data_IF_864947522707
#
_entry.id   IF_864947522707
#
_cell.length_a   1.000
_cell.length_b   1.000
_cell.length_c   1.000
_cell.angle_alpha   90.00
_cell.angle_beta   90.00
_cell.angle_gamma   90.00
#
_symmetry.space_group_name_H-M   'P 1'
#
loop_
_entity.id
_entity.type
_entity.pdbx_description
1 polymer ?
#
# COMPACT_ATOMS: atom_id res chain seq x y z
N UNK A 1 24.47 -18.95 -21.17
CA UNK A 1 23.17 -18.61 -20.11
C UNK A 1 21.81 -17.37 -20.92
N UNK A 2 22.36 -16.51 -21.74
CA UNK A 2 21.33 -15.75 -22.58
C UNK A 2 20.52 -16.47 -23.29
N UNK A 3 20.92 -17.55 -23.94
CA UNK A 3 19.82 -18.20 -24.90
C UNK A 3 18.59 -18.76 -23.91
N UNK A 4 19.13 -19.27 -22.18
CA UNK A 4 18.11 -19.94 -21.73
C UNK A 4 16.99 -18.69 -20.69
N UNK A 5 18.01 -17.18 -20.43
CA UNK A 5 17.33 -16.29 -19.94
C UNK A 5 16.31 -15.56 -21.09
N UNK A 6 16.40 -15.62 -22.43
CA UNK A 6 15.63 -15.55 -23.63
C UNK A 6 14.42 -16.84 -23.18
N UNK A 7 14.33 -17.72 -23.61
CA UNK A 7 13.02 -18.61 -23.25
C UNK A 7 12.82 -18.21 -22.00
N UNK A 8 13.31 -18.43 -21.07
CA UNK A 8 12.49 -18.05 -19.64
C UNK A 8 11.89 -16.94 -19.94
N UNK A 9 12.43 -15.64 -19.84
CA UNK A 9 11.54 -14.79 -20.39
C UNK A 9 10.24 -14.19 -21.78
N UNK A 10 10.73 -15.55 -22.67
CA UNK A 10 9.25 -15.00 -23.12
C UNK A 10 8.10 -16.08 -22.85
N UNK A 11 8.77 -17.36 -22.16
CA UNK A 11 7.86 -18.19 -21.11
C UNK A 11 7.05 -17.32 -20.87
N UNK A 12 7.94 -16.53 -19.79
CA UNK A 12 6.83 -15.73 -18.69
C UNK A 12 6.07 -14.60 -19.42
N UNK A 13 6.66 -14.07 -20.57
CA UNK A 13 5.88 -12.77 -20.80
C UNK A 13 4.55 -14.09 -21.76
N UNK A 14 4.69 -14.86 -22.26
CA UNK A 14 3.88 -16.07 -22.80
C UNK A 14 2.86 -16.34 -21.83
N UNK A 15 2.78 -16.42 -20.72
CA UNK A 15 1.68 -17.07 -19.52
C UNK A 15 1.19 -15.99 -19.54
N UNK A 16 2.27 -15.06 -18.88
CA UNK A 16 1.72 -13.15 -18.69
C UNK A 16 0.62 -12.70 -19.25
N UNK A 17 0.15 -13.18 -20.53
CA UNK A 17 0.01 -12.51 -22.02
C UNK A 17 -1.52 -13.38 -22.13
N UNK A 18 -1.55 -14.53 -21.96
CA UNK A 18 -2.76 -15.39 -21.80
C UNK A 18 -3.19 -15.12 -20.04
N UNK A 19 -2.79 -15.10 -19.36
CA UNK A 19 -3.40 -14.79 -18.15
C UNK A 19 -4.22 -13.36 -17.99
N UNK A 20 -3.28 -12.18 -18.62
CA UNK A 20 -3.98 -11.13 -18.91
C UNK A 20 -5.24 -10.95 -19.79
N UNK A 21 -5.16 -11.28 -20.63
CA UNK A 21 -5.83 -11.82 -22.17
C UNK A 21 -7.53 -12.55 -21.21
N UNK A 22 -7.24 -13.64 -20.56
CA UNK A 22 -8.33 -14.47 -20.14
C UNK A 22 -8.94 -13.28 -18.71
N UNK A 23 -8.12 -12.95 -18.01
CA UNK A 23 -8.85 -11.44 -16.81
C UNK A 23 -9.72 -10.43 -17.61
N UNK A 24 -8.91 -9.74 -18.89
CA UNK A 24 -9.91 -8.86 -19.60
C UNK A 24 -10.87 -9.20 -19.68
N UNK A 25 -11.08 -10.54 -20.88
CA UNK A 25 -12.16 -11.18 -21.07
C UNK A 25 -13.49 -11.45 -20.05
N UNK A 26 -13.10 -11.80 -18.80
CA UNK A 26 -14.00 -11.99 -17.93
C UNK A 26 -14.35 -10.94 -16.87
N UNK A 27 -13.54 -10.29 -16.99
CA UNK A 27 -13.70 -8.82 -15.75
C UNK A 27 -13.22 -7.85 -16.45
N UNK A 28 -13.97 -6.69 -16.86
CA UNK A 28 -14.15 -5.13 -17.39
C UNK A 28 -12.92 -4.76 -16.33
N UNK A 29 -13.00 -5.00 -14.61
CA UNK A 29 -12.05 -4.23 -13.90
C UNK A 29 -10.37 -4.79 -14.60
N UNK A 30 -10.48 -5.21 -14.97
CA UNK A 30 -8.70 -6.53 -15.43
C UNK A 30 -8.65 -4.67 -16.62
N UNK A 31 -7.04 -4.10 -16.10
CA UNK A 31 -6.32 -3.06 -17.12
C UNK A 31 -4.98 -3.68 -16.67
N UNK A 32 -4.25 -2.48 -17.80
CA UNK A 32 -2.92 -2.47 -17.37
C UNK A 32 -2.48 -1.38 -15.64
N UNK A 33 -1.75 -1.64 -15.44
CA UNK A 33 -1.36 -0.44 -14.08
C UNK A 33 -1.02 0.70 -14.95
N UNK A 34 -1.97 1.73 -14.36
CA UNK A 34 -2.37 2.78 -14.13
C UNK A 34 -1.78 3.61 -13.68
N UNK A 35 -0.68 5.38 -13.56
CA UNK A 35 -0.15 5.76 -12.72
C UNK A 35 -1.68 6.35 -11.34
N UNK A 36 -1.09 6.33 -10.58
CA UNK A 36 -1.83 7.17 -8.99
C UNK A 36 -1.64 8.16 -9.20
N UNK A 37 -2.79 9.26 -9.70
CA UNK A 37 -3.12 10.44 -9.78
C UNK A 37 -3.86 10.80 -8.79
N UNK A 38 -4.42 12.22 -8.69
CA UNK A 38 -5.28 12.75 -7.22
C UNK A 38 -6.68 12.26 -7.38
N UNK A 39 -7.12 11.88 -8.59
CA UNK A 39 -8.19 11.21 -8.80
C UNK A 39 -8.79 10.07 -8.76
N UNK A 40 -7.43 9.24 -8.17
CA UNK A 40 -7.64 7.85 -8.52
C UNK A 40 -8.30 7.18 -7.26
N UNK A 41 -9.42 6.26 -7.24
CA UNK A 41 -9.84 5.35 -6.05
C UNK A 41 -9.09 4.70 -5.61
N UNK A 42 -9.37 5.50 -3.89
CA UNK A 42 -8.28 4.43 -3.40
C UNK A 42 -9.26 2.95 -2.82
N UNK A 43 -8.28 1.93 -3.68
CA UNK A 43 -8.52 0.19 -3.53
C UNK A 43 -9.85 -0.15 -2.19
N UNK A 44 -9.67 0.64 -1.54
CA UNK A 44 -10.28 0.20 -0.06
C UNK A 44 -11.53 0.24 0.08
N UNK A 45 -11.78 1.69 -0.66
CA UNK A 45 -13.08 2.60 -0.83
C UNK A 45 -13.83 2.42 -1.95
N UNK A 46 -13.16 2.48 -3.26
CA UNK A 46 -13.48 2.87 -4.06
C UNK A 46 -13.93 4.36 -4.76
N UNK A 47 -13.18 5.64 -3.55
CA UNK A 47 -13.63 6.84 -4.17
C UNK A 47 -11.89 7.62 -3.89
N UNK A 48 -11.99 8.61 -4.18
CA UNK A 48 -10.63 9.80 -4.30
C UNK A 48 -10.75 10.26 -3.29
N UNK A 49 -12.16 11.20 -2.52
CA UNK A 49 -12.59 12.50 -1.93
C UNK A 49 -12.09 11.34 -0.44
N UNK A 50 -11.64 12.94 0.40
CA UNK A 50 -11.37 12.75 1.43
C UNK A 50 -13.00 11.99 2.66
N UNK A 51 -14.06 12.18 1.31
CA UNK A 51 -15.55 12.13 2.60
C UNK A 51 -15.57 10.60 2.54
N UNK A 52 -14.73 10.18 1.57
CA UNK A 52 -15.36 8.32 1.89
C UNK A 52 -14.21 7.63 2.23
N UNK A 53 -13.33 8.28 3.22
CA UNK A 53 -13.05 7.66 4.77
C UNK A 53 -13.37 8.09 5.79
N UNK A 54 -14.69 8.76 5.66
CA UNK A 54 -15.10 9.06 6.86
C UNK A 54 -14.33 10.13 7.68
N UNK A 55 -13.34 11.06 7.25
CA UNK A 55 -12.79 12.10 7.98
C UNK A 55 -13.65 13.00 8.22
N UNK A 56 -14.50 13.49 7.59
CA UNK A 56 -15.22 14.77 8.07
C UNK A 56 -16.24 13.89 9.54
N UNK A 57 -16.07 12.74 9.53
CA UNK A 57 -16.52 12.10 11.10
C UNK A 57 -15.78 12.05 12.23
N UNK A 58 -14.53 12.72 12.11
CA UNK A 58 -13.30 13.11 13.35
C UNK A 58 -14.26 14.34 13.35
N UNK A 59 -14.54 14.12 15.06
CA UNK A 59 -14.91 14.85 15.77
C UNK A 59 -14.16 16.12 15.46
N UNK A 60 -14.44 17.87 15.95
CA UNK A 60 -13.50 18.83 16.39
C UNK A 60 -13.20 18.83 18.18
N UNK A 61 -11.70 19.25 18.20
CA UNK A 61 -11.87 19.66 19.70
C UNK A 61 -12.67 20.40 20.29
N UNK A 62 -13.78 20.04 21.07
CA UNK A 62 -15.47 21.08 21.55
C UNK A 62 -15.10 21.35 23.14
N UNK A 63 -14.00 21.01 23.47
CA UNK A 63 -13.19 21.29 24.89
C UNK A 63 -14.33 20.88 25.49
N UNK A 64 -15.31 20.04 25.40
CA UNK A 64 -15.82 19.56 26.57
C UNK A 64 -15.53 17.50 26.42
N UNK A 65 -15.16 17.29 25.45
CA UNK A 65 -14.71 15.64 25.15
C UNK A 65 -13.51 15.37 24.86
N UNK A 66 -12.89 14.16 25.31
CA UNK A 66 -11.43 14.25 25.45
C UNK A 66 -11.38 12.47 24.64
N UNK A 67 -10.26 12.75 23.61
CA UNK A 67 -10.37 11.11 22.84
C UNK A 67 -9.08 10.83 23.47
N UNK A 68 -9.28 9.59 23.64
CA UNK A 68 -8.40 8.20 24.32
C UNK A 68 -7.82 7.72 23.21
N UNK A 69 -6.24 7.87 23.45
CA UNK A 69 -5.38 7.44 22.71
C UNK A 69 -5.23 5.49 23.08
N UNK A 70 -5.31 4.94 22.96
CA UNK A 70 -4.82 3.92 23.54
C UNK A 70 -3.73 3.24 23.48
N UNK A 71 -2.63 3.73 22.48
CA UNK A 71 -1.29 3.30 22.14
C UNK A 71 -0.21 4.24 23.39
N UNK A 72 -0.90 5.67 23.57
CA UNK A 72 -0.41 6.54 23.96
C UNK A 72 -0.82 6.54 25.63
N UNK A 73 -2.03 5.91 26.11
CA UNK A 73 -2.35 5.49 27.06
C UNK A 73 -2.98 7.26 27.85
N UNK A 74 -3.41 8.70 27.10
CA UNK A 74 -3.36 9.65 27.45
C UNK A 74 -4.99 10.40 26.48
N UNK A 75 -5.57 10.98 27.73
CA UNK A 75 -6.47 11.45 26.88
C UNK A 75 -6.71 13.24 26.90
N UNK A 76 -5.33 13.52 26.20
CA UNK A 76 -5.18 15.07 26.62
C UNK A 76 -4.84 15.46 24.87
N UNK A 77 -5.10 16.47 24.19
CA UNK A 77 -5.28 17.34 23.00
C UNK A 77 -3.71 17.52 22.51
N UNK A 78 -2.80 17.85 24.40
CA UNK A 78 -1.04 17.90 24.18
C UNK A 78 -0.70 16.08 24.07
N UNK A 79 -1.34 15.13 23.97
CA UNK A 79 -1.03 13.89 23.76
C UNK A 79 -1.27 12.87 22.42
N UNK A 80 -1.70 13.73 21.75
CA UNK A 80 -1.29 13.00 19.88
C UNK A 80 -2.19 12.12 19.43
N UNK A 81 -3.52 12.13 19.97
CA UNK A 81 -4.59 11.73 19.14
C UNK A 81 -4.96 12.36 18.03
N UNK A 82 -4.94 13.68 18.45
CA UNK A 82 -5.38 14.62 17.16
C UNK A 82 -4.96 14.59 16.36
N UNK A 83 -3.77 15.08 16.33
CA UNK A 83 -2.85 15.50 15.34
C UNK A 83 -2.56 14.40 14.79
N UNK A 84 -2.33 13.07 15.07
CA UNK A 84 -2.05 11.95 14.24
C UNK A 84 -3.35 11.66 13.55
N UNK A 85 -4.38 11.59 14.48
CA UNK A 85 -5.50 11.49 13.19
C UNK A 85 -5.73 12.36 12.01
N UNK A 86 -5.24 14.08 12.61
CA UNK A 86 -5.90 14.42 11.05
C UNK A 86 -4.40 14.75 10.31
N UNK A 87 -3.03 14.37 10.78
CA UNK A 87 -1.92 14.42 9.81
C UNK A 87 -1.37 13.58 9.47
N UNK A 88 -1.49 12.59 10.55
CA UNK A 88 -1.06 11.00 10.29
C UNK A 88 -1.59 9.77 9.72
N UNK A 89 -2.89 10.15 10.35
CA UNK A 89 -3.49 8.70 9.62
C UNK A 89 -3.40 8.42 8.02
N UNK A 90 -3.45 9.45 7.30
CA UNK A 90 -2.91 8.98 6.03
C UNK A 90 -1.88 8.64 5.29
N UNK A 91 -0.77 8.51 6.44
CA UNK A 91 0.39 8.03 6.42
C UNK A 91 0.78 6.64 6.68
N UNK A 92 1.56 6.02 5.63
CA UNK A 92 1.91 4.52 6.09
C UNK A 92 2.78 4.80 7.73
N UNK A 93 2.72 3.96 9.06
CA UNK A 93 3.68 3.72 9.22
C UNK A 93 4.89 3.38 8.83
N UNK A 94 5.90 4.25 9.01
CA UNK A 94 7.59 4.11 9.15
C UNK A 94 7.68 2.69 9.15
N UNK A 95 7.71 1.86 10.53
CA UNK A 95 7.70 0.53 10.55
C UNK A 95 6.96 -0.43 9.67
N UNK A 96 5.56 -0.17 9.32
CA UNK A 96 5.08 -1.10 8.00
C UNK A 96 5.63 -0.64 7.41
N UNK A 97 6.31 0.62 6.47
CA UNK A 97 6.93 0.63 5.33
C UNK A 97 8.40 -0.36 5.43
N UNK A 98 9.28 -0.15 6.37
CA UNK A 98 10.34 -1.09 6.59
C UNK A 98 10.23 -2.52 6.56
N UNK A 99 8.90 -2.78 7.28
CA UNK A 99 8.77 -4.29 7.48
C UNK A 99 8.08 -4.57 6.05
N UNK A 100 7.13 -4.31 5.09
CA UNK A 100 6.63 -5.06 4.07
C UNK A 100 6.82 -4.67 3.07
N UNK A 101 7.89 -3.61 2.79
CA UNK A 101 8.67 -3.23 1.61
C UNK A 101 10.19 -3.46 1.29
N UNK A 102 10.69 -2.93 2.59
CA UNK A 102 12.25 -3.26 2.63
C UNK A 102 12.45 -4.60 2.88
N UNK A 103 12.17 -5.16 3.88
CA UNK A 103 12.96 -6.77 4.28
C UNK A 103 12.75 -7.60 2.91
N UNK A 104 11.17 -7.28 2.16
CA UNK A 104 11.62 -8.68 1.19
C UNK A 104 12.17 -8.06 0.14
N UNK A 105 13.09 -6.84 -0.18
CA UNK A 105 13.79 -6.74 -0.85
C UNK A 105 15.31 -7.03 -0.41
N UNK A 106 15.97 -6.62 0.90
CA UNK A 106 16.73 -7.63 1.43
C UNK A 106 17.08 -8.74 1.80
N UNK A 107 15.64 -9.84 1.79
CA UNK A 107 15.69 -11.06 1.65
C UNK A 107 15.77 -10.95 -0.07
N UNK A 108 15.83 -10.77 -0.71
CA UNK A 108 15.82 -10.97 -2.17
C UNK A 108 17.12 -10.62 -2.83
N UNK A 109 17.83 -9.84 -2.04
CA UNK A 109 19.36 -9.30 -2.60
C UNK A 109 20.23 -10.83 -2.03
N UNK A 110 19.91 -11.22 -0.31
CA UNK A 110 20.66 -11.52 0.02
C UNK A 110 20.75 -13.11 -0.16
N UNK A 111 19.99 -13.40 -0.85
CA UNK A 111 19.46 -14.98 -1.49
C UNK A 111 20.26 -14.67 -3.12
N UNK A 112 20.22 -13.88 -3.30
CA UNK A 112 21.20 -13.94 -5.02
C UNK A 112 22.79 -14.04 -4.27
N UNK A 113 22.98 -13.21 -3.66
CA UNK A 113 24.31 -13.06 -3.18
C UNK A 113 24.73 -14.56 -2.24
N UNK A 114 23.55 -14.99 -1.78
CA UNK A 114 23.88 -16.87 -1.45
C UNK A 114 24.33 -17.61 -2.84
N UNK A 115 23.67 -17.62 -3.35
CA UNK A 115 23.64 -18.44 -4.72
C UNK A 115 24.45 -18.24 -5.88
N UNK A 116 25.06 -16.67 -5.57
CA UNK A 116 26.06 -16.48 -6.59
C UNK A 116 27.43 -16.79 -5.94
N UNK A 117 27.33 -16.93 -4.24
CA UNK A 117 28.43 -17.48 -4.14
C UNK A 117 28.97 -18.52 -3.67
N UNK A 118 28.10 -19.79 -3.96
CA UNK A 118 27.72 -20.85 -4.18
C UNK A 118 27.69 -21.69 -5.46
#
# INVERSE_FOLDING_TARGET
MARKLVFALAAFLLVGACVFAAGSALDPSVDLPQAIAADSPCPAVGCASGECHGFDDVPDPDGVHELSCPKASCSSVDCHAWDTLATRYHQASDASLNLWVLAPVVLVLALVLLVRKM
#
